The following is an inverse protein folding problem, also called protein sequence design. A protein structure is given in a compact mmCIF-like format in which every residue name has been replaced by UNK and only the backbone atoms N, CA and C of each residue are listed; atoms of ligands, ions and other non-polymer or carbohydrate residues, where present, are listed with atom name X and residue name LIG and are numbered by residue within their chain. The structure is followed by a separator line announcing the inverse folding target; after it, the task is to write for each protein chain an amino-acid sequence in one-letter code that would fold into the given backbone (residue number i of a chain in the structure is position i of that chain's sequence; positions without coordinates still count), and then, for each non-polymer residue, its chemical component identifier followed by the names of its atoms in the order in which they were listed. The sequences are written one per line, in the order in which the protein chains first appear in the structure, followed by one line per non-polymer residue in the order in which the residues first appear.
data_IF_995178238655
#
_entry.id   IF_995178238655
#
_cell.length_a   1.000
_cell.length_b   1.000
_cell.length_c   1.000
_cell.angle_alpha   90.00
_cell.angle_beta   90.00
_cell.angle_gamma   90.00
#
_symmetry.space_group_name_H-M   'P 1'
#
loop_
_entity.id
_entity.type
_entity.pdbx_description
1 polymer ?
#
# COMPACT_ATOMS: atom_id res chain seq x y z
N UNK A 1 -77.13 9.81 -12.80
CA UNK A 1 -76.17 11.21 -12.93
C UNK A 1 -76.66 12.19 -11.20
N UNK A 2 -77.66 11.71 -10.89
CA UNK A 2 -78.26 12.30 -8.98
C UNK A 2 -77.29 12.04 -8.18
N UNK A 3 -76.74 10.51 -8.31
CA UNK A 3 -75.21 10.21 -6.72
C UNK A 3 -74.62 11.74 -6.81
N UNK A 4 -73.77 12.04 -7.68
CA UNK A 4 -72.75 12.67 -7.44
C UNK A 4 -72.80 14.22 -7.08
N UNK A 5 -74.47 14.38 -7.50
CA UNK A 5 -74.74 15.97 -6.97
C UNK A 5 -75.13 16.21 -5.54
N UNK A 6 -75.85 14.96 -4.95
CA UNK A 6 -76.23 15.12 -3.60
C UNK A 6 -74.83 14.58 -2.44
N UNK A 7 -73.97 14.11 -3.27
CA UNK A 7 -72.81 13.54 -2.64
C UNK A 7 -71.74 15.41 -2.68
N UNK A 8 -72.03 16.43 -3.41
CA UNK A 8 -71.58 17.65 -3.79
C UNK A 8 -71.97 18.74 -2.91
N UNK A 9 -72.97 18.74 -2.91
CA UNK A 9 -74.40 19.57 -1.97
C UNK A 9 -74.02 19.05 -0.45
N UNK A 10 -74.00 17.23 0.12
CA UNK A 10 -73.25 17.15 1.61
C UNK A 10 -71.98 17.96 1.75
N UNK A 11 -71.24 17.31 0.52
CA UNK A 11 -69.70 18.30 1.03
C UNK A 11 -69.57 20.44 1.37
N UNK A 12 -70.58 20.37 0.33
CA UNK A 12 -70.85 22.16 0.50
C UNK A 12 -71.65 22.60 1.91
N UNK A 13 -72.77 21.48 2.28
CA UNK A 13 -73.13 21.62 3.46
C UNK A 13 -72.77 21.42 4.70
N UNK A 14 -71.79 20.44 5.09
CA UNK A 14 -70.62 20.43 5.82
C UNK A 14 -69.80 21.30 5.69
N UNK A 15 -69.12 21.62 4.68
CA UNK A 15 -68.03 23.05 4.64
C UNK A 15 -68.90 24.27 5.06
N UNK A 16 -70.04 24.32 4.91
CA UNK A 16 -70.96 25.96 5.54
C UNK A 16 -71.06 25.86 7.06
N UNK A 17 -71.45 24.67 7.57
CA UNK A 17 -71.84 24.05 8.69
C UNK A 17 -70.23 24.51 9.73
N UNK A 18 -69.27 23.99 9.00
CA UNK A 18 -68.13 23.99 9.59
C UNK A 18 -67.43 25.33 9.91
N UNK A 19 -67.92 26.34 8.86
CA UNK A 19 -67.44 27.46 8.55
C UNK A 19 -68.72 28.50 9.76
N UNK A 20 -70.08 28.30 9.73
CA UNK A 20 -70.90 28.41 10.87
C UNK A 20 -70.16 28.21 12.44
N UNK A 21 -69.66 27.48 12.81
CA UNK A 21 -69.38 26.85 14.27
C UNK A 21 -67.81 27.76 14.19
N UNK A 22 -66.98 27.85 13.60
CA UNK A 22 -66.18 28.81 13.49
C UNK A 22 -65.97 30.68 13.74
N UNK A 23 -67.10 30.81 12.97
CA UNK A 23 -67.73 32.11 13.19
C UNK A 23 -68.39 32.30 15.06
N UNK A 24 -68.25 31.60 15.46
CA UNK A 24 -69.27 31.52 17.04
C UNK A 24 -68.07 32.16 17.85
N UNK A 25 -68.14 33.26 18.65
CA UNK A 25 -67.24 33.87 19.28
C UNK A 25 -66.77 32.93 20.83
N UNK A 26 -67.42 32.19 20.91
CA UNK A 26 -67.34 31.27 22.27
C UNK A 26 -66.30 29.82 22.08
N UNK A 27 -66.13 29.15 20.48
CA UNK A 27 -65.77 28.24 20.28
C UNK A 27 -64.35 28.04 19.87
N UNK A 28 -63.58 29.22 19.60
CA UNK A 28 -62.30 30.18 18.55
C UNK A 28 -61.45 28.79 19.84
N UNK A 29 -61.20 28.54 21.74
CA UNK A 29 -60.08 27.64 21.66
C UNK A 29 -60.28 26.28 21.46
N UNK A 30 -61.21 26.01 21.25
CA UNK A 30 -61.81 24.21 21.16
C UNK A 30 -60.98 24.43 19.69
N UNK A 31 -61.86 24.83 18.84
CA UNK A 31 -61.56 24.86 17.29
C UNK A 31 -59.99 24.69 17.18
N UNK A 32 -59.23 25.74 17.95
CA UNK A 32 -57.85 25.74 17.81
C UNK A 32 -57.19 24.41 18.25
N UNK A 33 -57.80 23.62 19.62
CA UNK A 33 -57.26 22.32 20.03
C UNK A 33 -57.58 21.80 19.32
N UNK A 34 -58.51 21.43 18.01
CA UNK A 34 -59.62 20.45 17.57
C UNK A 34 -58.19 20.22 15.54
N UNK A 35 -58.13 21.85 15.29
CA UNK A 35 -57.14 22.24 14.31
C UNK A 35 -55.74 21.43 14.59
N UNK A 36 -55.03 21.70 16.03
CA UNK A 36 -53.88 21.37 16.22
C UNK A 36 -53.80 19.66 16.04
N UNK A 37 -54.65 19.33 17.00
CA UNK A 37 -54.49 17.39 16.84
C UNK A 37 -54.83 17.13 15.48
N UNK A 38 -55.58 17.67 14.40
CA UNK A 38 -55.77 17.09 13.28
C UNK A 38 -55.26 17.27 12.10
N UNK A 39 -54.12 18.57 12.35
CA UNK A 39 -53.02 18.92 12.04
C UNK A 39 -51.63 18.33 12.17
N UNK A 40 -51.46 18.12 13.30
CA UNK A 40 -50.27 17.37 13.23
C UNK A 40 -50.07 16.45 13.00
N UNK A 41 -50.46 15.33 13.09
CA UNK A 41 -50.41 13.94 12.58
C UNK A 41 -49.96 13.95 11.06
N UNK A 42 -50.60 15.29 9.93
CA UNK A 42 -50.48 14.82 8.62
C UNK A 42 -48.72 15.59 8.76
N UNK A 43 -48.76 16.83 9.43
CA UNK A 43 -47.12 17.13 8.96
C UNK A 43 -46.36 16.60 9.68
N UNK A 44 -46.57 15.96 10.83
CA UNK A 44 -45.30 14.71 11.15
C UNK A 44 -45.23 13.79 10.19
N UNK A 45 -45.91 13.08 9.19
CA UNK A 45 -45.72 12.43 8.24
C UNK A 45 -45.18 12.97 7.29
N UNK A 46 -45.84 14.08 7.01
CA UNK A 46 -45.58 14.50 5.60
C UNK A 46 -43.17 14.75 5.84
N UNK A 47 -42.97 15.47 6.84
CA UNK A 47 -41.83 15.36 7.80
C UNK A 47 -41.14 14.02 7.77
N UNK A 48 -41.57 12.95 7.95
CA UNK A 48 -40.50 11.61 8.07
C UNK A 48 -40.81 11.21 6.76
N UNK A 49 -41.67 11.30 5.87
CA UNK A 49 -41.31 10.86 4.34
C UNK A 49 -40.40 12.00 3.67
N UNK A 50 -40.29 13.00 3.99
CA UNK A 50 -39.20 13.48 3.36
C UNK A 50 -38.05 13.46 3.94
N UNK A 51 -37.49 13.08 5.02
CA UNK A 51 -36.26 13.05 5.45
C UNK A 51 -35.61 11.54 5.08
N UNK A 52 -37.17 10.51 4.80
CA UNK A 52 -36.85 8.98 4.45
C UNK A 52 -36.42 9.07 2.94
N UNK A 53 -36.97 10.13 1.88
CA UNK A 53 -36.53 10.01 0.34
C UNK A 53 -35.61 10.69 -0.11
N UNK A 54 -34.89 11.76 1.26
CA UNK A 54 -33.64 12.39 0.97
C UNK A 54 -32.68 11.57 1.41
N UNK A 55 -32.89 10.73 2.51
CA UNK A 55 -31.44 9.87 2.52
C UNK A 55 -31.37 8.60 1.72
N UNK A 56 -32.37 7.86 1.13
CA UNK A 56 -33.09 7.07 -0.51
C UNK A 56 -31.91 7.52 -1.24
N UNK A 57 -32.31 8.82 -1.74
CA UNK A 57 -31.90 9.35 -3.17
C UNK A 57 -30.30 9.62 -2.61
N UNK A 58 -29.73 10.00 -1.92
CA UNK A 58 -28.06 10.46 -1.14
C UNK A 58 -27.44 8.96 -1.53
N UNK A 59 -28.31 8.05 -0.65
CA UNK A 59 -27.41 6.61 -1.19
C UNK A 59 -27.53 5.90 -2.27
N UNK A 60 -28.56 6.17 -3.12
CA UNK A 60 -28.70 5.50 -4.39
C UNK A 60 -27.33 6.53 -5.60
N UNK A 61 -27.47 7.84 -5.87
CA UNK A 61 -26.46 9.04 -6.48
C UNK A 61 -25.08 8.12 -5.71
N UNK A 62 -24.79 7.72 -4.80
CA UNK A 62 -23.53 7.71 -4.28
C UNK A 62 -23.16 5.83 -4.83
N UNK A 63 -23.82 5.32 -4.91
CA UNK A 63 -24.03 3.96 -5.00
C UNK A 63 -23.36 4.17 -6.21
N UNK A 64 -24.27 4.78 -7.08
CA UNK A 64 -24.25 4.63 -8.53
C UNK A 64 -22.65 5.40 -9.06
N UNK A 65 -22.52 6.29 -8.29
CA UNK A 65 -20.80 7.20 -8.31
C UNK A 65 -19.81 6.23 -8.16
N UNK A 66 -20.47 5.47 -7.01
CA UNK A 66 -19.19 4.11 -6.79
C UNK A 66 -18.79 3.61 -8.08
N UNK A 67 -19.93 2.97 -8.30
CA UNK A 67 -20.09 1.84 -9.59
C UNK A 67 -19.48 2.43 -10.81
N UNK A 68 -19.37 3.61 -11.05
CA UNK A 68 -18.95 3.90 -12.39
C UNK A 68 -17.75 4.90 -12.20
N UNK A 69 -16.84 5.38 -10.87
CA UNK A 69 -15.80 5.12 -10.30
C UNK A 69 -14.35 3.77 -10.47
N UNK A 70 -15.67 2.72 -9.96
CA UNK A 70 -15.01 1.24 -10.03
C UNK A 70 -15.21 0.86 -11.52
N UNK A 71 -16.35 1.21 -12.81
CA UNK A 71 -15.97 0.76 -13.74
C UNK A 71 -14.68 1.06 -14.64
N UNK A 72 -14.73 2.46 -14.34
CA UNK A 72 -13.33 3.59 -14.70
C UNK A 72 -12.46 3.18 -14.38
N UNK A 73 -12.18 3.04 -12.88
CA UNK A 73 -10.88 2.62 -12.30
C UNK A 73 -10.47 1.11 -13.01
N UNK A 74 -10.76 -0.05 -13.30
CA UNK A 74 -10.85 -1.30 -13.46
C UNK A 74 -10.67 -1.13 -15.04
N UNK A 75 -10.94 0.05 -15.80
CA UNK A 75 -10.70 0.06 -17.25
C UNK A 75 -9.58 0.60 -16.98
N UNK A 76 -8.91 2.05 -16.33
CA UNK A 76 -7.22 2.13 -16.51
C UNK A 76 -6.69 1.01 -15.92
N UNK A 77 -7.04 0.08 -14.55
CA UNK A 77 -6.00 -0.95 -14.27
C UNK A 77 -5.83 -2.05 -15.64
N UNK A 78 -7.15 -2.31 -16.38
CA UNK A 78 -7.05 -3.30 -17.23
C UNK A 78 -6.00 -2.51 -18.42
N UNK A 79 -5.93 -1.12 -18.90
CA UNK A 79 -5.12 -0.61 -19.90
C UNK A 79 -3.95 -0.28 -19.19
N UNK A 80 -3.60 -0.32 -18.15
CA UNK A 80 -2.41 0.12 -17.93
C UNK A 80 -1.55 -1.58 -17.48
N UNK A 81 -2.37 -2.85 -17.36
CA UNK A 81 -1.55 -3.92 -17.23
C UNK A 81 -1.76 -4.47 -18.79
N UNK A 82 -2.12 -4.05 -19.94
CA UNK A 82 -1.91 -4.14 -21.29
C UNK A 82 -0.63 -3.84 -21.60
N UNK A 83 -0.79 -2.21 -21.40
CA UNK A 83 0.81 -1.67 -21.51
C UNK A 83 2.02 -1.94 -20.93
N UNK A 84 1.92 -2.68 -19.74
CA UNK A 84 2.82 -3.36 -19.09
C UNK A 84 3.47 -4.90 -20.09
N UNK A 85 2.14 -5.53 -20.39
CA UNK A 85 2.25 -6.73 -20.93
C UNK A 85 3.33 -6.37 -22.40
N UNK A 86 2.87 -5.25 -23.01
CA UNK A 86 3.36 -4.83 -24.55
C UNK A 86 4.73 -4.45 -24.11
N UNK A 87 5.15 -3.72 -23.48
CA UNK A 87 6.16 -3.41 -22.62
C UNK A 87 7.24 -4.54 -22.82
N UNK A 88 7.15 -5.65 -21.90
CA UNK A 88 7.55 -6.78 -21.79
C UNK A 88 7.83 -7.52 -22.79
N UNK A 89 7.08 -8.09 -23.97
CA UNK A 89 6.75 -8.06 -25.15
C UNK A 89 8.01 -7.82 -26.00
N UNK A 90 8.02 -5.96 -25.74
CA UNK A 90 9.22 -5.48 -26.51
C UNK A 90 10.82 -5.42 -26.57
N UNK A 91 10.66 -5.21 -25.18
CA UNK A 91 11.97 -5.72 -24.12
C UNK A 91 12.55 -7.17 -24.12
N UNK A 92 11.96 -8.12 -24.54
CA UNK A 92 11.97 -9.69 -24.74
C UNK A 92 12.08 -9.83 -26.34
N UNK A 93 11.51 -8.93 -27.06
CA UNK A 93 12.30 -9.05 -28.46
C UNK A 93 13.53 -8.14 -28.40
N UNK A 94 13.74 -7.35 -27.82
CA UNK A 94 15.28 -6.41 -27.94
C UNK A 94 15.76 -7.16 -26.91
N UNK A 95 15.76 -8.57 -26.52
CA UNK A 95 16.88 -9.34 -25.52
C UNK A 95 16.95 -8.83 -24.68
N UNK A 96 16.44 -7.68 -23.85
CA UNK A 96 16.95 -6.69 -22.94
C UNK A 96 15.92 -7.75 -21.69
N UNK A 97 16.22 -8.56 -21.32
CA UNK A 97 15.76 -9.48 -20.45
C UNK A 97 15.79 -9.23 -18.74
N UNK A 98 14.77 -8.13 -19.09
CA UNK A 98 14.46 -7.73 -17.01
C UNK A 98 13.73 -8.64 -16.67
N UNK A 99 14.08 -9.71 -16.04
CA UNK A 99 13.56 -10.69 -14.98
C UNK A 99 13.25 -9.34 -13.60
N UNK A 100 12.27 -8.28 -14.12
CA UNK A 100 12.14 -7.78 -13.09
C UNK A 100 10.30 -8.16 -12.93
N UNK A 101 10.03 -9.65 -12.66
CA UNK A 101 9.57 -9.95 -11.72
C UNK A 101 9.65 -9.05 -10.52
N UNK A 102 8.25 -8.45 -9.89
CA UNK A 102 8.08 -7.53 -8.80
C UNK A 102 8.55 -8.29 -7.73
N UNK A 103 9.57 -8.25 -7.46
CA UNK A 103 9.98 -9.31 -6.03
C UNK A 103 8.97 -8.91 -5.17
N UNK A 104 8.40 -7.70 -5.01
CA UNK A 104 7.06 -7.61 -3.94
C UNK A 104 5.98 -8.57 -4.92
N UNK A 105 5.66 -8.97 -5.59
CA UNK A 105 4.54 -10.04 -6.45
C UNK A 105 4.82 -11.54 -6.18
N UNK A 106 6.41 -11.85 -6.12
CA UNK A 106 6.76 -13.30 -6.01
C UNK A 106 7.12 -13.82 -4.24
N UNK A 107 6.98 -12.66 -3.38
CA UNK A 107 7.49 -13.14 -2.18
C UNK A 107 6.24 -12.81 -1.41
N UNK A 108 5.44 -13.11 -0.24
CA UNK A 108 5.01 -12.52 0.52
C UNK A 108 5.63 -10.98 1.68
N UNK A 109 5.30 -10.01 1.87
CA UNK A 109 5.98 -8.83 2.54
C UNK A 109 4.90 -8.26 3.39
N UNK A 110 5.91 -7.44 4.31
CA UNK A 110 5.08 -6.65 5.36
C UNK A 110 5.90 -5.47 5.33
N UNK A 111 5.02 -4.46 4.97
CA UNK A 111 5.44 -2.82 5.05
C UNK A 111 5.72 -2.14 6.10
N UNK A 112 6.44 -1.42 6.25
CA UNK A 112 7.15 -1.02 7.80
C UNK A 112 7.33 0.40 7.19
N UNK A 113 7.24 1.11 8.71
CA UNK A 113 7.89 2.65 8.82
C UNK A 113 9.04 2.30 9.20
N UNK A 114 10.33 3.47 9.19
CA UNK A 114 11.12 3.49 9.74
C UNK A 114 10.63 4.39 11.01
N UNK A 115 10.86 4.34 12.25
CA UNK A 115 10.70 5.35 13.41
C UNK A 115 12.08 5.89 14.27
N UNK A 116 13.13 5.61 13.61
CA UNK A 116 14.17 6.02 14.50
C UNK A 116 15.90 5.00 13.65
N UNK A 117 16.99 5.75 13.62
CA UNK A 117 18.01 5.29 13.62
C UNK A 117 18.53 5.08 14.38
N UNK A 118 20.10 4.58 14.30
CA UNK A 118 21.31 4.55 15.06
C UNK A 118 21.83 6.14 15.43
N UNK A 119 22.28 6.84 16.44
CA UNK A 119 22.77 8.25 16.25
C UNK A 119 24.23 7.84 15.65
N UNK A 120 24.76 7.89 14.51
CA UNK A 120 26.01 8.16 13.72
C UNK A 120 26.23 8.77 13.15
N UNK A 121 27.67 9.14 12.51
CA UNK A 121 27.73 9.92 11.78
C UNK A 121 26.91 9.69 10.01
N UNK A 122 26.73 8.18 9.76
CA UNK A 122 26.41 7.41 8.78
C UNK A 122 25.69 6.68 9.66
N UNK A 123 23.82 6.30 9.43
CA UNK A 123 23.05 5.63 10.15
C UNK A 123 23.76 4.20 9.11
N UNK A 124 23.69 2.94 10.09
CA UNK A 124 24.12 1.57 9.87
C UNK A 124 22.78 0.63 10.40
N UNK A 125 22.01 1.16 11.37
CA UNK A 125 20.95 0.85 11.95
C UNK A 125 20.11 1.49 12.16
N UNK A 126 18.26 1.27 11.38
CA UNK A 126 17.09 1.62 11.95
C UNK A 126 16.26 0.57 12.56
N UNK A 127 15.24 1.19 13.24
CA UNK A 127 14.64 0.65 14.00
C UNK A 127 12.86 1.09 12.91
N UNK A 128 11.86 -0.35 12.76
CA UNK A 128 11.07 -0.69 12.19
C UNK A 128 9.12 -0.43 13.12
N UNK A 129 8.34 -0.05 13.20
CA UNK A 129 7.35 -0.16 13.42
C UNK A 129 6.26 -1.25 13.90
N UNK A 130 7.37 -2.59 13.16
CA UNK A 130 6.76 -3.86 12.91
C UNK A 130 7.61 -5.20 13.30
N UNK A 131 6.89 -5.65 14.18
CA UNK A 131 7.76 -7.24 14.70
C UNK A 131 7.50 -8.46 14.39
N UNK A 132 7.42 -9.16 15.70
CA UNK A 132 7.06 -10.35 15.43
C UNK A 132 5.54 -10.62 15.16
N UNK A 133 4.71 -9.83 15.57
CA UNK A 133 2.95 -9.53 16.02
C UNK A 133 2.77 -9.85 13.98
N UNK A 134 3.79 -8.73 13.72
CA UNK A 134 3.43 -8.31 11.83
C UNK A 134 3.97 -10.03 11.41
N UNK A 135 4.31 -10.93 11.76
CA UNK A 135 5.26 -11.91 10.79
C UNK A 135 6.71 -11.74 10.86
N UNK A 136 7.36 -10.84 11.55
CA UNK A 136 8.58 -10.27 11.16
C UNK A 136 9.36 -11.12 11.58
N UNK A 137 10.84 -11.86 11.24
CA UNK A 137 11.87 -12.51 11.95
C UNK A 137 13.14 -11.86 11.71
N UNK A 138 14.12 -12.64 12.49
CA UNK A 138 15.35 -12.62 12.33
C UNK A 138 16.25 -13.51 10.84
N UNK A 139 16.80 -12.55 10.33
CA UNK A 139 17.60 -12.64 8.33
C UNK A 139 16.36 -12.42 8.04
N UNK A 140 15.45 -11.61 7.96
CA UNK A 140 14.53 -11.24 6.55
C UNK A 140 15.01 -10.49 6.31
N UNK A 141 15.03 -10.44 4.70
CA UNK A 141 15.49 -9.06 3.61
C UNK A 141 14.72 -7.83 3.57
N UNK A 142 15.14 -6.99 3.69
CA UNK A 142 14.30 -5.26 3.94
C UNK A 142 14.51 -4.66 2.10
N UNK A 143 13.65 -4.62 1.88
CA UNK A 143 14.14 -3.62 0.12
C UNK A 143 13.19 -2.32 0.31
N UNK A 144 13.53 -1.82 -0.82
CA UNK A 144 12.96 -0.76 -1.43
C UNK A 144 12.68 -0.57 -2.97
N UNK A 145 11.20 -0.58 -3.29
CA UNK A 145 11.39 -0.46 -4.99
C UNK A 145 12.33 -1.14 -5.36
N UNK A 146 12.00 -2.20 -5.23
CA UNK A 146 13.25 -3.83 -5.98
C UNK A 146 15.01 -3.41 -5.27
N UNK A 147 15.39 -2.42 -4.63
CA UNK A 147 16.75 -2.45 -4.18
C UNK A 147 16.87 -2.69 -2.65
N UNK A 148 17.81 -3.19 -2.75
CA UNK A 148 18.21 -3.76 -1.34
C UNK A 148 18.62 -3.11 -0.17
N UNK A 149 18.08 -2.78 1.20
CA UNK A 149 18.29 -2.19 1.81
C UNK A 149 19.30 -2.98 3.32
N UNK A 150 18.72 -3.78 3.81
CA UNK A 150 19.46 -4.91 4.42
C UNK A 150 18.60 -5.90 4.69
N UNK A 151 18.97 -6.21 6.15
CA UNK A 151 18.09 -7.63 6.39
C UNK A 151 17.81 -6.98 8.58
N UNK A 152 16.93 -7.76 9.02
CA UNK A 152 16.09 -8.04 10.13
C UNK A 152 17.18 -8.44 11.00
N UNK A 153 17.82 -8.02 11.98
CA UNK A 153 18.85 -8.33 12.88
C UNK A 153 18.27 -8.92 13.72
N UNK A 154 17.06 -8.36 14.70
CA UNK A 154 16.36 -8.42 16.34
C UNK A 154 15.08 -8.04 15.84
N UNK A 155 14.03 -8.71 16.52
CA UNK A 155 12.75 -8.67 16.56
C UNK A 155 12.20 -8.77 17.75
N UNK A 156 11.25 -7.57 18.20
CA UNK A 156 10.45 -7.29 19.41
C UNK A 156 8.81 -7.72 19.09
N UNK A 157 7.85 -7.52 20.04
CA UNK A 157 6.71 -8.16 19.38
C UNK A 157 6.36 -6.86 18.61
N UNK A 158 6.01 -6.09 18.82
CA UNK A 158 5.95 -4.57 17.96
C UNK A 158 6.80 -4.18 17.06
N UNK A 159 8.22 -4.08 16.87
CA UNK A 159 9.55 -3.67 16.50
C UNK A 159 10.62 -4.27 16.10
N UNK A 160 10.79 -3.97 15.19
CA UNK A 160 11.98 -4.87 14.83
C UNK A 160 13.52 -4.14 14.20
N UNK A 161 14.72 -4.17 14.08
CA UNK A 161 15.40 -3.51 14.44
C UNK A 161 16.55 -3.97 12.60
N UNK A 162 16.29 -3.12 12.20
CA UNK A 162 17.58 -3.16 10.49
C UNK A 162 18.84 -2.81 10.77
N UNK A 163 19.52 -3.67 10.36
CA UNK A 163 20.74 -3.61 10.01
C UNK A 163 20.93 -3.08 8.33
N UNK A 164 22.10 -1.67 8.18
CA UNK A 164 21.73 -1.60 6.55
C UNK A 164 22.87 -2.16 5.83
N UNK A 165 22.82 -2.37 4.52
CA UNK A 165 24.18 -3.20 3.52
C UNK A 165 25.59 -2.62 4.24
N UNK A 166 25.70 -1.11 4.60
CA UNK A 166 26.75 -0.51 4.92
C UNK A 166 27.08 -0.84 6.50
N UNK A 167 26.49 -0.96 7.38
CA UNK A 167 26.67 -1.95 8.76
C UNK A 167 28.36 -2.88 8.21
N UNK A 168 29.51 -2.65 9.39
CA UNK A 168 30.41 -3.19 8.93
C UNK A 168 30.20 -4.47 9.45
N UNK A 169 29.34 -4.84 9.76
CA UNK A 169 28.81 -6.44 10.33
C UNK A 169 28.07 -7.02 9.22
N UNK A 170 27.32 -6.79 8.50
CA UNK A 170 26.82 -6.84 7.51
C UNK A 170 27.71 -6.99 5.79
N UNK A 171 27.27 -8.69 5.81
CA UNK A 171 27.93 -9.13 4.85
C UNK A 171 27.12 -10.20 3.84
N UNK A 172 26.96 -10.16 2.66
CA UNK A 172 26.20 -10.55 1.45
C UNK A 172 26.75 -11.46 0.53
N UNK A 173 25.70 -12.36 -0.32
CA UNK A 173 26.49 -13.10 -1.73
C UNK A 173 26.04 -12.26 -2.90
N UNK A 174 26.79 -11.11 -2.86
CA UNK A 174 26.55 -10.98 -4.40
C UNK A 174 27.33 -11.32 -5.48
N UNK A 175 26.40 -10.30 -6.79
CA UNK A 175 27.46 -11.07 -7.77
C UNK A 175 27.28 -9.76 -9.02
N UNK A 176 28.11 -9.22 -10.27
CA UNK A 176 28.51 -8.69 -10.39
C UNK A 176 26.84 -8.69 -12.04
N UNK A 177 26.77 -7.88 -12.55
CA UNK A 177 24.88 -8.02 -13.43
C UNK A 177 25.81 -8.35 -14.68
N UNK A 178 27.08 -7.50 -15.19
CA UNK A 178 27.47 -7.73 -16.40
C UNK A 178 28.34 -9.28 -16.47
N UNK A 179 29.56 -8.87 -15.87
CA UNK A 179 30.71 -10.04 -16.03
C UNK A 179 30.15 -11.23 -15.23
N UNK A 180 28.90 -11.48 -14.18
CA UNK A 180 28.12 -12.33 -13.31
C UNK A 180 29.04 -13.54 -12.49
N UNK A 181 30.44 -12.85 -12.45
CA UNK A 181 31.43 -12.97 -11.36
C UNK A 181 30.68 -12.76 -9.89
N UNK A 182 31.03 -13.61 -9.24
CA UNK A 182 30.17 -13.96 -7.52
C UNK A 182 31.22 -13.64 -6.53
N UNK A 183 31.06 -12.49 -5.98
CA UNK A 183 32.04 -12.11 -4.73
C UNK A 183 30.64 -11.91 -3.31
N UNK A 184 31.45 -11.33 -2.49
CA UNK A 184 30.69 -11.02 -1.08
C UNK A 184 30.72 -9.57 -0.75
N UNK A 185 29.81 -9.31 -0.91
CA UNK A 185 29.37 -7.82 -0.34
C UNK A 185 29.33 -7.27 0.88
N UNK A 186 30.46 -6.70 1.67
CA UNK A 186 30.56 -6.23 2.94
C UNK A 186 30.53 -4.73 3.51
N UNK A 187 29.81 -4.02 4.13
CA UNK A 187 30.20 -2.87 5.02
C UNK A 187 31.18 -2.87 5.50
N UNK A 188 31.45 -0.79 5.09
CA UNK A 188 32.50 -0.14 6.02
C UNK A 188 32.03 0.53 6.77
N UNK A 189 30.14 0.51 7.45
CA UNK A 189 30.13 1.74 7.98
C UNK A 189 30.38 2.98 7.62
N UNK A 190 30.53 2.93 6.01
CA UNK A 190 30.40 4.40 5.59
C UNK A 190 29.54 4.41 4.32
N UNK A 191 29.69 5.43 3.37
CA UNK A 191 28.46 5.55 2.13
C UNK A 191 28.89 4.12 1.11
N UNK A 192 30.08 3.48 1.12
CA UNK A 192 30.65 2.52 0.06
C UNK A 192 31.08 1.82 0.82
N UNK A 193 30.32 0.40 0.27
CA UNK A 193 30.26 -1.41 0.38
C UNK A 193 32.19 -1.73 -0.15
N UNK A 194 32.10 -2.89 0.26
CA UNK A 194 33.49 -3.17 -0.36
C UNK A 194 33.18 -4.59 -0.96
N UNK A 195 33.12 -5.23 -2.62
CA UNK A 195 33.34 -6.08 -3.01
C UNK A 195 34.23 -6.74 -2.96
N UNK A 196 34.28 -8.29 -2.11
CA UNK A 196 35.77 -8.66 -2.03
C UNK A 196 35.37 -10.00 -2.71
N UNK A 197 36.89 -10.88 -3.16
CA UNK A 197 36.39 -12.33 -4.03
C UNK A 197 36.36 -12.38 -5.20
N UNK A 198 36.40 -11.43 -6.18
CA UNK A 198 36.43 -11.21 -7.52
C UNK A 198 37.93 -11.14 -7.87
N UNK A 199 38.23 -12.16 -8.87
CA UNK A 199 39.36 -12.56 -9.62
C UNK A 199 40.24 -11.06 -10.13
N UNK A 200 41.50 -11.28 -9.96
CA UNK A 200 42.35 -10.39 -10.97
C UNK A 200 41.92 -10.14 -12.25
N UNK A 201 41.66 -11.46 -13.22
CA UNK A 201 41.33 -12.25 -14.36
C UNK A 201 40.12 -11.20 -14.54
N UNK A 202 39.00 -11.07 -14.21
CA UNK A 202 37.67 -10.45 -13.89
C UNK A 202 37.48 -9.06 -14.81
N UNK A 203 36.80 -8.62 -15.81
CA UNK A 203 36.98 -7.45 -16.36
C UNK A 203 35.92 -6.66 -15.72
N UNK A 204 35.34 -6.91 -15.11
CA UNK A 204 35.20 -5.73 -14.07
C UNK A 204 35.29 -4.14 -14.52
N UNK A 205 34.19 -3.53 -14.36
CA UNK A 205 34.35 -2.39 -15.14
C UNK A 205 33.75 -1.45 -13.54
N UNK A 206 34.14 0.01 -13.52
CA UNK A 206 32.97 1.13 -13.34
C UNK A 206 31.76 1.13 -14.05
N UNK A 207 30.79 1.63 -13.29
CA UNK A 207 29.39 1.64 -13.53
C UNK A 207 28.34 0.34 -13.53
N UNK A 208 29.27 -0.75 -13.23
CA UNK A 208 28.44 -2.23 -13.33
C UNK A 208 28.04 -2.28 -12.58
N UNK A 209 26.56 -2.98 -12.70
CA UNK A 209 25.52 -3.00 -11.63
C UNK A 209 26.17 -4.36 -10.52
N UNK A 210 25.89 -4.24 -9.21
CA UNK A 210 25.88 -5.07 -8.66
C UNK A 210 24.29 -5.59 -8.15
N UNK A 211 24.17 -7.16 -8.24
CA UNK A 211 22.94 -7.58 -7.85
C UNK A 211 23.33 -8.90 -6.38
N UNK A 212 22.32 -8.79 -5.60
CA UNK A 212 21.87 -10.36 -4.88
C UNK A 212 22.55 -11.72 -5.63
N UNK A 213 23.25 -12.33 -5.38
CA UNK A 213 23.62 -13.61 -5.92
C UNK A 213 22.78 -14.97 -5.05
N UNK A 214 22.04 -14.79 -4.37
CA UNK A 214 21.11 -15.53 -3.57
C UNK A 214 22.03 -16.90 -2.85
N UNK A 215 23.06 -16.97 -2.91
CA UNK A 215 24.23 -18.04 -2.72
C UNK A 215 24.04 -17.90 -0.86
N UNK A 216 23.60 -17.21 0.06
CA UNK A 216 23.57 -17.00 1.43
C UNK A 216 22.27 -17.35 2.11
N UNK A 217 21.68 -18.07 1.17
CA UNK A 217 20.26 -18.55 1.47
C UNK A 217 19.37 -17.45 2.28
N UNK A 218 19.78 -16.15 2.36
CA UNK A 218 19.08 -14.78 3.18
C UNK A 218 18.47 -13.92 2.33
N UNK A 219 18.86 -13.85 0.54
CA UNK A 219 18.18 -12.73 -0.01
C UNK A 219 18.22 -13.16 -1.37
N UNK A 220 16.81 -12.96 -1.63
CA UNK A 220 16.33 -13.81 -2.85
C UNK A 220 17.68 -13.31 -3.85
N UNK A 221 17.44 -13.59 -5.25
CA UNK A 221 18.77 -13.51 -6.18
C UNK A 221 18.13 -12.00 -6.95
N UNK A 222 19.13 -11.41 -7.47
CA UNK A 222 18.72 -10.63 -8.51
C UNK A 222 18.48 -9.35 -7.86
N UNK A 223 18.30 -9.12 -6.86
CA UNK A 223 17.81 -7.73 -6.18
C UNK A 223 19.24 -6.80 -6.01
N UNK A 224 18.86 -5.88 -6.73
CA UNK A 224 19.83 -4.53 -6.97
C UNK A 224 20.43 -3.99 -5.65
N UNK A 225 21.74 -4.03 -5.36
CA UNK A 225 22.54 -3.63 -4.28
C UNK A 225 23.37 -2.48 -4.81
N UNK A 226 23.93 -1.54 -5.77
CA UNK A 226 24.81 -0.64 -5.90
C UNK A 226 25.60 -0.86 -7.42
N UNK A 227 26.09 0.51 -7.80
CA UNK A 227 26.87 0.44 -8.68
C UNK A 227 28.61 0.47 -8.56
N UNK A 228 29.23 -0.56 -9.25
CA UNK A 228 30.74 -0.33 -9.18
C UNK A 228 31.25 1.19 -9.28
N UNK A 229 31.85 1.61 -8.34
CA UNK A 229 32.37 2.99 -8.68
C UNK A 229 34.09 3.26 -8.54
N UNK A 230 34.32 2.21 -8.02
CA UNK A 230 36.22 2.18 -8.15
C UNK A 230 36.21 0.33 -8.45
N UNK A 231 37.83 0.34 -9.22
CA UNK A 231 38.06 -1.09 -9.56
C UNK A 231 39.85 -0.58 -9.69
N UNK A 232 40.42 -1.28 -8.19
CA UNK A 232 41.94 -1.37 -7.94
C UNK A 232 42.43 -2.83 -8.46
N UNK A 233 43.40 -2.79 -9.11
CA UNK A 233 44.17 -4.47 -9.44
C UNK A 233 45.16 -3.80 -8.94
N UNK A 234 45.78 -4.36 -7.57
CA UNK A 234 46.67 -4.56 -6.77
C UNK A 234 48.02 -5.77 -7.47
N UNK A 235 49.01 -5.29 -7.14
CA UNK A 235 50.28 -5.86 -8.24
C UNK A 235 50.68 -7.37 -7.74
N UNK A 236 50.15 -7.31 -6.45
CA UNK A 236 49.81 -8.51 -5.56
C UNK A 236 49.34 -8.75 -4.87
N UNK A 237 48.80 -10.30 -4.90
CA UNK A 237 46.96 -10.86 -4.75
C UNK A 237 46.78 -11.56 -5.37
N UNK A 238 45.45 -11.96 -4.91
CA UNK A 238 44.59 -12.45 -6.14
C UNK A 238 43.06 -12.09 -6.50
N UNK A 239 42.86 -10.67 -5.81
CA UNK A 239 41.97 -10.27 -5.97
C UNK A 239 41.44 -8.82 -6.31
N UNK A 240 40.59 -8.20 -6.69
CA UNK A 240 40.33 -7.22 -7.05
C UNK A 240 39.96 -6.34 -5.84
N UNK A 241 40.57 -5.11 -5.64
CA UNK A 241 39.68 -4.42 -4.70
C UNK A 241 38.56 -3.49 -5.06
N UNK A 242 37.23 -3.56 -5.23
CA UNK A 242 35.84 -2.92 -5.39
C UNK A 242 35.28 -2.10 -4.90
N UNK A 243 35.20 -1.05 -4.65
CA UNK A 243 33.93 0.03 -4.12
C UNK A 243 32.77 0.00 -4.65
N UNK A 244 31.90 -0.22 -4.05
CA UNK A 244 30.55 -0.33 -4.98
C UNK A 244 29.53 0.54 -3.67
N UNK A 245 28.95 1.67 -4.42
CA UNK A 245 27.85 2.89 -3.89
C UNK A 245 26.01 2.19 -4.11
N UNK A 246 25.93 2.06 -2.96
CA UNK A 246 24.57 1.87 -2.87
C UNK A 246 23.38 2.54 -3.54
N UNK A 247 22.52 2.14 -4.23
CA UNK A 247 21.63 2.77 -4.88
C UNK A 247 20.85 3.55 -4.51
N UNK A 248 20.50 2.90 -2.68
CA UNK A 248 19.80 3.55 -2.00
C UNK A 248 20.27 4.25 -0.86
N UNK A 249 19.82 5.42 -0.51
CA UNK A 249 20.36 6.71 0.53
C UNK A 249 19.45 6.12 1.64
N UNK A 250 20.33 5.43 2.69
CA UNK A 250 19.71 5.13 3.62
C UNK A 250 18.92 6.09 4.74
N UNK A 251 19.35 7.50 4.28
CA UNK A 251 19.31 8.41 5.57
C UNK A 251 17.63 8.93 4.78
N UNK A 252 17.07 9.19 3.93
CA UNK A 252 16.02 9.63 3.34
C UNK A 252 14.81 8.31 2.94
N UNK A 253 15.24 7.36 3.82
CA UNK A 253 13.78 6.12 3.88
C UNK A 253 13.20 6.59 4.83
N UNK A 254 11.96 6.72 4.80
CA UNK A 254 10.55 6.30 5.22
C UNK A 254 10.01 5.27 5.32
N UNK A 255 9.81 4.47 5.04
CA UNK A 255 9.35 3.47 4.48
C UNK A 255 9.68 2.18 3.67
N UNK A 256 9.94 1.06 4.15
CA UNK A 256 10.77 -0.40 3.36
C UNK A 256 9.63 -1.37 3.79
N UNK A 257 9.32 -2.76 2.84
CA UNK A 257 9.26 -4.34 2.21
C UNK A 257 10.19 -5.03 3.11
N UNK A 258 9.12 -5.62 4.18
CA UNK A 258 10.62 -6.73 4.71
C UNK A 258 9.63 -7.93 4.19
N UNK A 259 10.62 -8.86 3.53
CA UNK A 259 10.48 -9.73 2.79
C UNK A 259 10.05 -11.10 3.69
N UNK A 260 8.77 -11.55 3.59
CA UNK A 260 8.46 -12.92 4.41
C UNK A 260 9.18 -14.06 4.05
N UNK A 261 9.61 -15.30 4.62
CA UNK A 261 9.39 -16.38 3.83
C UNK A 261 8.60 -17.55 3.82
N UNK A 262 8.31 -18.23 2.55
CA UNK A 262 7.18 -18.72 2.75
C UNK A 262 6.77 -19.93 3.26
N UNK A 263 7.75 -20.16 5.02
CA UNK A 263 6.93 -21.44 5.95
C UNK A 263 6.34 -20.29 6.33
N UNK A 264 6.45 -18.97 6.67
CA UNK A 264 5.86 -18.29 7.32
C UNK A 264 4.23 -17.58 7.16
N UNK A 265 4.38 -17.62 5.77
CA UNK A 265 3.08 -17.02 5.23
C UNK A 265 1.53 -18.46 4.83
N UNK A 266 2.49 -19.39 5.28
CA UNK A 266 1.87 -20.68 5.41
C UNK A 266 0.75 -20.96 6.77
N UNK A 267 1.77 -20.43 7.82
CA UNK A 267 1.48 -19.95 9.04
C UNK A 267 0.46 -19.21 9.25
N UNK A 268 0.47 -18.17 8.49
CA UNK A 268 -0.50 -16.90 8.81
C UNK A 268 -1.60 -17.31 8.59
N UNK A 269 -1.73 -17.51 7.03
CA UNK A 269 -2.92 -18.20 6.45
C UNK A 269 -3.93 -18.95 7.32
N UNK A 270 -3.22 -19.92 7.98
CA UNK A 270 -3.63 -20.67 9.25
C UNK A 270 -4.11 -20.39 10.02
N UNK A 271 -3.72 -18.95 10.35
CA UNK A 271 -4.44 -18.22 11.73
C UNK A 271 -5.95 -17.94 11.59
N UNK A 272 -6.15 -17.13 9.58
CA UNK A 272 -7.18 -16.67 9.39
C UNK A 272 -7.88 -17.86 8.73
N UNK A 273 -8.73 -18.71 9.59
CA UNK A 273 -9.58 -19.69 8.74
C UNK A 273 -10.71 -18.73 8.35
N UNK A 274 -10.72 -19.02 6.63
CA UNK A 274 -11.80 -18.28 5.41
C UNK A 274 -13.19 -18.67 6.45
#
# INVERSE_FOLDING_TARGET
MTGHIIRRVALLFIFLCLLLILYRPGTREIAQKVALELVGPPVSLVNYFRDSTLHFWQDYIQEIHAKELYKKLNKEVLELKRQNQILELLLKEKGIVFQEEDIAQKYAYVRAKIIGYQAMPEPTIAILNKGMRDGIKKSMPVIIQNNLVGKVVSTSPNYSKLMFITDINSALGAMLEDTKEKGVLVGTSEELCELKYIPLTSQVQEGEGVITSGTDGIFPPYIMVGKVVLVERPKVGKWCKIKVKPVVEFQKISEVVVLLKEEELSKILKEFPK
#
